data_IF_058001239664
#
_entry.id   IF_058001239664
#
_cell.length_a   1.000
_cell.length_b   1.000
_cell.length_c   1.000
_cell.angle_alpha   90.00
_cell.angle_beta   90.00
_cell.angle_gamma   90.00
#
_symmetry.space_group_name_H-M   'P 1'
#
loop_
_entity.id
_entity.type
_entity.pdbx_description
1 polymer ?
#
# COMPACT_ATOMS: atom_id res chain seq x y z
N UNK A 1 -5.09 -30.58 3.30
CA UNK A 1 -5.87 -30.37 2.33
C UNK A 1 -5.96 -28.99 1.79
N UNK A 2 -5.63 -28.83 0.50
CA UNK A 2 -5.32 -27.62 -0.24
C UNK A 2 -6.49 -26.14 0.13
N UNK A 3 -5.91 -25.32 0.05
CA UNK A 3 -6.95 -24.01 0.47
C UNK A 3 -7.28 -23.67 -1.15
N UNK A 4 -8.37 -23.34 -1.18
CA UNK A 4 -8.40 -22.73 -2.86
C UNK A 4 -9.50 -21.20 -2.63
N UNK A 5 -8.45 -20.47 -3.31
CA UNK A 5 -8.70 -18.94 -3.52
C UNK A 5 -8.60 -18.42 -4.82
N UNK A 6 -9.41 -17.33 -5.64
CA UNK A 6 -9.49 -16.88 -6.55
C UNK A 6 -8.12 -16.07 -6.81
N UNK A 7 -7.47 -15.28 -5.64
CA UNK A 7 -6.18 -14.14 -5.60
C UNK A 7 -5.71 -14.66 -4.28
N UNK A 8 -4.28 -14.79 -4.10
CA UNK A 8 -3.83 -14.77 -3.27
C UNK A 8 -2.50 -13.51 -2.82
N UNK A 9 -2.30 -13.05 -2.07
CA UNK A 9 -1.78 -11.67 -1.50
C UNK A 9 -0.46 -12.11 -0.53
N UNK A 10 0.64 -12.15 -0.67
CA UNK A 10 1.18 -12.18 0.42
C UNK A 10 2.12 -11.10 0.31
N UNK A 11 1.80 -10.75 1.45
CA UNK A 11 2.16 -9.62 2.48
C UNK A 11 0.91 -8.69 3.08
N UNK A 12 0.59 -8.72 4.30
CA UNK A 12 -0.53 -7.56 4.91
C UNK A 12 0.10 -6.32 5.27
N UNK A 13 0.95 -5.69 4.68
CA UNK A 13 1.71 -4.25 4.54
C UNK A 13 0.31 -3.26 4.00
N UNK A 14 0.88 -2.41 4.03
CA UNK A 14 0.21 -1.30 3.08
C UNK A 14 -0.39 -1.35 1.68
N UNK A 15 0.48 -1.93 1.04
CA UNK A 15 0.29 -2.00 -0.85
C UNK A 15 -0.30 -3.18 -0.44
N UNK A 16 -0.25 -4.57 0.23
CA UNK A 16 -1.18 -5.82 -0.01
C UNK A 16 -2.57 -5.20 0.64
N UNK A 17 -2.53 -4.78 1.40
CA UNK A 17 -3.73 -4.46 2.25
C UNK A 17 -4.51 -3.42 1.41
N UNK A 18 -4.19 -2.51 0.48
CA UNK A 18 -4.46 -1.71 -0.72
C UNK A 18 -5.30 -2.35 -2.07
N UNK A 19 -4.37 -3.34 -2.84
CA UNK A 19 -4.90 -4.46 -3.28
C UNK A 19 -5.75 -5.20 -2.74
N UNK A 20 -5.60 -5.85 -1.67
CA UNK A 20 -6.90 -6.53 -1.67
C UNK A 20 -8.43 -5.66 -1.76
N UNK A 21 -8.28 -4.28 -0.94
CA UNK A 21 -9.17 -3.13 -0.94
C UNK A 21 -9.83 -3.15 -2.54
N UNK A 22 -8.92 -2.85 -3.33
CA UNK A 22 -9.10 -2.45 -5.02
C UNK A 22 -9.80 -3.68 -5.25
N UNK A 23 -9.42 -5.01 -5.38
CA UNK A 23 -10.67 -6.13 -5.55
C UNK A 23 -11.41 -7.01 -4.81
N UNK A 24 -11.84 -6.14 -3.83
CA UNK A 24 -13.25 -6.36 -3.27
C UNK A 24 -14.06 -5.27 -4.11
N UNK A 25 -13.62 -3.61 -3.74
CA UNK A 25 -14.13 -2.74 -4.75
C UNK A 25 -15.00 -3.23 -6.15
N UNK A 26 -13.45 -3.96 -7.03
CA UNK A 26 -13.92 -4.32 -8.18
C UNK A 26 -14.58 -5.44 -8.44
N UNK A 27 -14.42 -6.30 -7.23
CA UNK A 27 -15.54 -7.66 -8.13
C UNK A 27 -15.51 -8.12 -6.53
N UNK A 28 -16.49 -8.23 -5.57
CA UNK A 28 -16.77 -8.73 -4.74
C UNK A 28 -17.05 -10.17 -4.47
N UNK A 29 -17.19 -11.12 -5.45
CA UNK A 29 -17.25 -11.97 -5.89
C UNK A 29 -15.60 -13.25 -5.99
N UNK A 30 -14.91 -12.39 -5.86
CA UNK A 30 -13.50 -13.11 -6.02
C UNK A 30 -13.45 -13.41 -4.71
N UNK A 31 -12.68 -14.77 -3.97
CA UNK A 31 -12.29 -15.09 -3.02
C UNK A 31 -10.81 -14.78 -2.71
N UNK A 32 -10.22 -13.60 -1.65
CA UNK A 32 -8.96 -13.28 -1.71
C UNK A 32 -8.50 -13.85 -0.79
N UNK A 33 -7.26 -14.51 -0.64
CA UNK A 33 -6.34 -15.12 0.65
C UNK A 33 -5.49 -13.96 0.44
N UNK A 34 -5.45 -13.22 1.87
CA UNK A 34 -4.37 -11.95 2.28
C UNK A 34 -3.27 -12.88 3.35
N UNK A 35 -2.57 -13.17 2.59
CA UNK A 35 -1.24 -14.33 3.55
C UNK A 35 -0.30 -13.34 4.40
N UNK A 36 0.00 -13.62 5.23
CA UNK A 36 0.66 -12.56 5.71
C UNK A 36 1.72 -12.80 7.06
N UNK A 37 2.87 -13.29 7.55
CA UNK A 37 3.96 -13.65 8.44
C UNK A 37 3.67 -12.92 9.56
N UNK A 38 2.97 -11.82 9.41
CA UNK A 38 2.20 -10.66 10.80
C UNK A 38 1.16 -10.08 10.51
N UNK A 39 0.56 -9.83 12.13
CA UNK A 39 -0.88 -9.24 11.63
C UNK A 39 -0.84 -8.04 11.06
N UNK A 40 -1.47 -7.33 10.23
CA UNK A 40 -1.06 -6.05 9.44
C UNK A 40 -0.58 -4.98 10.03
N UNK A 41 -1.15 -4.25 11.57
CA UNK A 41 -0.25 -3.38 12.32
C UNK A 41 0.81 -3.48 12.50
N UNK A 42 1.94 -5.12 12.38
CA UNK A 42 2.91 -5.20 12.83
C UNK A 42 4.47 -4.82 11.23
N UNK A 43 3.01 -4.90 10.45
CA UNK A 43 4.10 -5.06 9.17
C UNK A 43 4.84 -3.16 9.34
N UNK A 44 6.22 -3.38 8.26
CA UNK A 44 6.92 -1.92 9.00
C UNK A 44 6.65 -0.79 7.68
N UNK A 45 5.36 -1.02 7.49
CA UNK A 45 4.31 0.87 6.74
C UNK A 45 3.84 1.21 8.18
N UNK A 46 3.60 0.66 9.30
CA UNK A 46 3.33 1.32 10.21
C UNK A 46 4.50 2.33 11.01
N UNK A 47 5.76 1.91 10.53
CA UNK A 47 6.93 2.89 11.08
C UNK A 47 7.36 4.00 10.59
N UNK A 48 6.75 4.27 9.60
CA UNK A 48 6.82 5.29 8.22
C UNK A 48 6.77 6.72 9.35
N UNK A 49 7.41 7.25 9.36
CA UNK A 49 7.16 8.95 10.60
C UNK A 49 6.83 10.06 8.90
N UNK A 50 7.61 10.16 8.36
CA UNK A 50 8.00 10.98 7.56
C UNK A 50 6.86 11.28 6.46
N UNK A 51 6.14 10.85 5.54
CA UNK A 51 5.21 11.03 5.21
C UNK A 51 4.58 10.35 3.79
N UNK A 52 3.63 10.73 2.93
CA UNK A 52 3.61 10.43 1.51
C UNK A 52 3.53 11.45 0.35
N UNK A 53 4.34 11.45 -0.44
CA UNK A 53 4.76 12.72 -1.54
C UNK A 53 3.70 12.64 -2.43
N UNK A 54 2.92 13.48 -2.83
CA UNK A 54 1.77 13.98 -4.06
C UNK A 54 1.56 15.65 -4.32
N UNK A 55 1.70 16.04 -5.50
CA UNK A 55 0.99 17.13 -5.66
C UNK A 55 -0.13 17.20 -5.94
N UNK A 56 -0.02 18.81 -4.87
CA UNK A 56 -1.35 19.15 -4.73
C UNK A 56 -1.46 20.59 -4.58
N UNK A 57 -0.95 21.07 -4.29
CA UNK A 57 -0.69 22.99 -3.98
C UNK A 57 -0.18 22.83 -5.60
N UNK A 58 -1.56 24.93 -5.65
CA UNK A 58 -0.96 25.09 -7.30
C UNK A 58 0.30 25.66 -7.55
N UNK A 59 1.35 25.77 -6.94
CA UNK A 59 2.46 25.80 -7.40
C UNK A 59 3.84 24.60 -7.44
N UNK A 60 3.02 23.59 -7.39
CA UNK A 60 4.04 22.20 -7.81
C UNK A 60 3.26 21.90 -9.21
N UNK A 61 4.32 21.06 -9.83
CA UNK A 61 3.31 19.97 -10.91
C UNK A 61 3.89 18.66 -10.95
N UNK A 62 3.01 18.21 -11.96
CA UNK A 62 3.73 16.05 -11.83
C UNK A 62 5.20 16.07 -12.63
N UNK A 63 5.37 17.06 -13.76
CA UNK A 63 6.32 17.57 -14.48
C UNK A 63 7.74 17.45 -13.06
N UNK A 64 7.41 18.51 -12.31
CA UNK A 64 8.83 18.83 -11.29
C UNK A 64 8.96 17.23 -10.55
N UNK A 65 7.69 17.20 -10.07
CA UNK A 65 7.83 15.72 -9.37
C UNK A 65 8.25 14.55 -10.21
N UNK A 66 8.34 14.27 -11.56
CA UNK A 66 8.24 13.30 -11.85
C UNK A 66 10.12 13.82 -12.39
N UNK A 67 11.05 14.82 -12.27
CA UNK A 67 12.04 14.97 -12.65
C UNK A 67 12.78 15.34 -11.25
N UNK A 68 12.13 15.45 -10.02
CA UNK A 68 13.03 14.81 -8.87
C UNK A 68 12.79 13.31 -8.65
N UNK A 69 12.16 12.60 -9.04
CA UNK A 69 12.16 11.19 -9.01
C UNK A 69 12.97 10.73 -9.88
N UNK A 70 13.31 10.54 -11.16
CA UNK A 70 13.93 10.78 -12.31
C UNK A 70 15.20 10.71 -12.02
N UNK A 71 15.97 12.20 -11.59
CA UNK A 71 17.03 12.81 -11.09
C UNK A 71 17.55 12.40 -9.88
N UNK A 72 16.40 11.73 -8.82
CA UNK A 72 17.19 11.09 -7.57
C UNK A 72 17.20 9.88 -7.71
N UNK A 73 16.24 9.42 -8.42
CA UNK A 73 17.06 8.09 -9.09
C UNK A 73 18.02 7.96 -9.65
N UNK A 74 18.94 8.26 -10.12
CA UNK A 74 19.84 8.84 -10.99
C UNK A 74 19.44 8.10 -12.55
N UNK A 75 18.67 8.27 -12.69
CA UNK A 75 18.16 8.24 -14.22
C UNK A 75 17.75 6.58 -14.57
N UNK A 76 17.93 5.56 -13.69
CA UNK A 76 17.94 3.95 -13.56
C UNK A 76 16.56 3.65 -13.52
N UNK A 77 15.41 4.93 -13.03
CA UNK A 77 13.65 4.34 -12.98
C UNK A 77 13.70 4.15 -14.53
N UNK A 78 12.49 3.00 -14.48
CA UNK A 78 11.76 3.45 -15.51
C UNK A 78 10.68 4.39 -15.98
N UNK A 79 11.12 5.82 -16.32
CA UNK A 79 10.30 6.79 -16.50
C UNK A 79 8.54 6.77 -16.83
N UNK A 80 8.24 5.75 -17.68
CA UNK A 80 6.74 5.28 -17.78
C UNK A 80 5.98 5.14 -16.53
N UNK A 81 7.03 4.25 -15.36
CA UNK A 81 6.42 3.88 -14.39
C UNK A 81 6.51 5.13 -13.27
N UNK A 82 7.28 5.90 -13.65
CA UNK A 82 7.30 7.18 -12.54
C UNK A 82 6.10 8.05 -13.37
N UNK A 83 5.98 8.18 -14.03
CA UNK A 83 4.75 8.96 -15.01
C UNK A 83 3.61 8.47 -14.73
N UNK A 84 3.06 7.32 -14.28
CA UNK A 84 1.90 6.29 -13.64
C UNK A 84 2.28 7.03 -12.04
N UNK A 85 3.22 6.68 -11.51
CA UNK A 85 3.22 6.58 -9.83
C UNK A 85 2.81 7.94 -9.45
N UNK A 86 3.15 9.27 -10.64
CA UNK A 86 3.11 10.64 -10.19
C UNK A 86 1.73 10.83 -10.18
N UNK A 87 1.44 10.71 -10.87
CA UNK A 87 -0.27 11.29 -11.85
C UNK A 87 -1.29 10.41 -10.91
N UNK A 88 -0.87 9.24 -10.15
CA UNK A 88 -1.95 8.35 -9.41
C UNK A 88 -1.94 8.68 -8.41
N UNK A 89 -0.33 9.12 -7.54
CA UNK A 89 -0.34 9.63 -6.20
C UNK A 89 -1.27 10.11 -5.68
N UNK A 90 -1.54 11.48 -5.93
CA UNK A 90 -2.71 12.28 -5.14
C UNK A 90 -4.28 12.01 -5.34
N UNK A 91 -4.45 11.29 -6.36
CA UNK A 91 -5.93 10.35 -6.71
C UNK A 91 -5.81 9.67 -5.49
N UNK A 92 -4.73 8.62 -4.62
CA UNK A 92 -4.57 7.51 -3.60
C UNK A 92 -4.18 8.19 -2.63
N UNK A 93 -3.78 9.43 -2.43
CA UNK A 93 -3.65 10.16 -1.16
C UNK A 93 -5.32 10.74 -0.42
N UNK A 94 -5.79 11.45 -1.71
CA UNK A 94 -7.17 12.07 -0.94
C UNK A 94 -8.16 10.75 -0.87
N UNK A 95 -7.74 9.50 -1.45
CA UNK A 95 -8.45 8.77 -1.11
C UNK A 95 -8.48 8.20 -0.17
N UNK A 96 -7.24 8.03 0.83
CA UNK A 96 -7.30 8.02 2.06
C UNK A 96 -7.65 8.97 3.20
N UNK A 97 -7.56 10.57 2.33
CA UNK A 97 -8.40 11.07 3.30
C UNK A 97 -9.51 10.81 3.66
N UNK A 98 -10.61 10.44 2.22
CA UNK A 98 -12.04 10.03 2.50
C UNK A 98 -12.07 8.58 3.15
N UNK A 99 -11.06 8.32 3.71
CA UNK A 99 -11.42 7.09 4.04
C UNK A 99 -11.15 7.20 5.55
N UNK A 100 -10.61 8.38 6.07
CA UNK A 100 -10.19 8.85 7.28
C UNK A 100 -9.14 9.04 8.02
N UNK A 101 -8.29 8.71 7.06
CA UNK A 101 -6.95 9.53 7.43
C UNK A 101 -6.45 10.66 7.64
N UNK A 102 -6.23 10.93 8.82
CA UNK A 102 -6.16 12.53 9.59
C UNK A 102 -4.87 13.28 8.72
N UNK A 103 -4.78 13.44 7.65
CA UNK A 103 -3.52 14.09 7.00
C UNK A 103 -3.92 15.62 7.77
N UNK A 104 -3.01 16.31 8.30
CA UNK A 104 -1.88 17.36 9.28
C UNK A 104 -2.82 18.38 7.81
N UNK A 105 -3.29 19.57 8.52
CA UNK A 105 -4.09 21.04 7.76
C UNK A 105 -3.55 21.90 8.14
N UNK A 106 -3.27 22.67 7.33
CA UNK A 106 -3.77 23.91 7.00
C UNK A 106 -4.21 24.63 7.72
N UNK A 107 -4.42 26.16 8.13
CA UNK A 107 -5.03 26.96 8.90
C UNK A 107 -6.44 27.19 8.25
N UNK A 108 -6.71 27.21 6.96
CA UNK A 108 -7.79 27.37 6.53
C UNK A 108 -8.39 25.80 5.95
N UNK A 109 -8.01 24.86 6.55
CA UNK A 109 -8.67 23.50 6.66
C UNK A 109 -8.04 22.86 5.11
N UNK A 110 -7.15 23.06 4.53
CA UNK A 110 -6.47 22.30 3.55
C UNK A 110 -5.52 21.56 3.56
N UNK A 111 -4.81 20.39 3.17
CA UNK A 111 -3.83 19.48 3.36
C UNK A 111 -2.40 20.47 3.55
N UNK A 112 -2.03 19.81 4.36
CA UNK A 112 -0.27 20.44 5.05
C UNK A 112 0.39 19.70 3.92
N UNK A 113 1.67 20.41 3.35
CA UNK A 113 3.04 19.70 3.08
C UNK A 113 4.35 19.90 3.64
N UNK A 114 5.08 19.50 3.92
CA UNK A 114 6.18 20.13 4.50
C UNK A 114 7.50 19.23 3.50
N UNK A 115 8.60 19.90 3.22
CA UNK A 115 10.18 19.72 2.40
C UNK A 115 10.03 18.40 3.11
N UNK A 116 10.58 17.21 2.56
CA UNK A 116 11.00 16.17 3.00
C UNK A 116 11.98 15.41 1.70
N UNK A 117 13.19 15.00 1.97
CA UNK A 117 13.94 13.99 0.71
C UNK A 117 14.66 15.01 -0.59
N UNK A 118 14.46 15.98 -0.45
CA UNK A 118 15.36 16.79 -1.18
C UNK A 118 14.94 17.54 -2.48
N UNK A 119 13.12 17.58 -2.46
CA UNK A 119 12.12 17.85 -2.98
C UNK A 119 12.36 19.24 -3.60
N UNK A 120 12.25 19.92 -4.77
CA UNK A 120 12.42 21.54 -5.14
C UNK A 120 11.21 21.77 -4.50
N UNK A 121 10.25 21.42 -4.72
CA UNK A 121 9.33 21.93 -4.01
C UNK A 121 8.12 21.42 -3.24
N UNK A 122 7.70 21.55 -2.33
CA UNK A 122 7.71 20.36 -0.72
C UNK A 122 5.92 20.42 -1.25
N UNK A 123 5.82 18.69 -1.42
CA UNK A 123 4.57 18.01 -1.24
C UNK A 123 4.85 16.59 -0.48
N UNK A 124 5.23 16.84 0.55
CA UNK A 124 5.00 15.40 1.07
C UNK A 124 4.33 15.59 2.17
N UNK A 125 2.89 15.07 2.20
CA UNK A 125 1.99 15.04 3.17
C UNK A 125 2.29 13.92 3.96
N UNK A 126 1.88 14.31 5.43
CA UNK A 126 1.92 13.82 6.69
C UNK A 126 0.81 13.86 7.65
N UNK A 127 1.12 12.84 8.26
CA UNK A 127 -0.34 12.98 9.62
C UNK A 127 0.79 13.01 10.94
N UNK A 128 1.13 14.72 11.24
CA UNK A 128 2.09 14.88 12.49
C UNK A 128 3.32 14.08 12.36
N UNK A 129 3.94 13.23 13.21
CA UNK A 129 4.87 12.54 13.23
C UNK A 129 4.29 10.79 12.67
N UNK A 130 3.33 10.45 12.54
CA UNK A 130 3.39 8.84 12.94
C UNK A 130 2.57 8.33 11.11
N UNK A 131 2.69 9.23 10.32
CA UNK A 131 2.15 8.77 8.91
C UNK A 131 1.78 7.30 8.55
N UNK A 132 2.71 6.93 8.69
CA UNK A 132 2.52 5.07 8.28
C UNK A 132 2.13 4.80 8.90
N UNK A 133 1.33 4.75 10.33
CA UNK A 133 0.95 4.38 11.53
C UNK A 133 -0.91 4.81 11.05
N UNK A 134 -0.56 6.16 10.54
CA UNK A 134 -2.35 6.55 10.34
C UNK A 134 -2.66 5.60 9.23
N UNK A 135 -1.58 5.60 8.01
CA UNK A 135 -2.11 4.93 6.34
C UNK A 135 -2.20 3.97 6.56
N UNK A 136 -1.29 3.19 7.39
CA UNK A 136 -1.77 1.46 7.94
C UNK A 136 -2.77 1.16 8.27
N UNK A 137 -3.53 1.92 9.40
CA UNK A 137 -4.74 1.73 10.41
C UNK A 137 -5.63 2.10 9.40
N UNK A 138 -5.57 3.29 8.74
CA UNK A 138 -6.75 3.46 7.79
C UNK A 138 -6.78 2.17 6.64
N UNK A 139 -6.18 2.02 6.13
CA UNK A 139 -5.94 1.00 5.33
C UNK A 139 -6.57 -0.82 5.89
N UNK A 140 -6.06 -1.02 6.87
CA UNK A 140 -6.44 -2.34 7.56
C UNK A 140 -8.37 -1.97 8.43
N UNK A 141 -8.66 -1.05 8.84
CA UNK A 141 -9.82 -0.51 9.00
C UNK A 141 -11.09 -0.84 7.46
N UNK A 142 -10.54 0.10 6.69
CA UNK A 142 -11.25 -0.11 5.33
C UNK A 142 -11.20 -1.83 4.81
N UNK A 143 -10.14 -2.03 5.21
CA UNK A 143 -10.41 -3.83 4.16
C UNK A 143 -11.48 -4.68 4.71
N UNK A 144 -11.71 -4.19 6.61
CA UNK A 144 -12.94 -4.81 6.73
C UNK A 144 -14.04 -4.58 6.19
N UNK A 145 -14.50 -3.63 5.55
CA UNK A 145 -15.52 -3.90 4.27
C UNK A 145 -15.77 -5.08 3.83
N UNK A 146 -15.07 -5.20 2.93
CA UNK A 146 -14.86 -6.22 2.50
C UNK A 146 -14.86 -8.18 2.77
N UNK A 147 -15.97 -8.57 2.84
CA UNK A 147 -15.68 -9.87 3.77
C UNK A 147 -14.95 -11.08 2.24
N UNK A 148 -15.22 -10.82 1.37
CA UNK A 148 -14.25 -11.66 0.21
C UNK A 148 -13.10 -11.46 0.71
N UNK A 149 -12.18 -10.85 1.29
CA UNK A 149 -10.93 -10.94 1.49
C UNK A 149 -10.57 -11.57 3.13
N UNK A 150 -10.23 -12.71 3.00
CA UNK A 150 -9.84 -13.73 3.95
C UNK A 150 -8.08 -13.72 4.62
N UNK A 151 -8.26 -13.14 5.64
CA UNK A 151 -6.80 -12.84 6.04
C UNK A 151 -6.26 -14.41 7.02
N UNK A 152 -5.05 -14.52 6.72
CA UNK A 152 -4.02 -15.68 7.25
C UNK A 152 -2.90 -14.60 7.80
N UNK A 153 -3.31 -14.45 9.14
CA UNK A 153 -2.36 -13.68 9.83
C UNK A 153 -1.19 -14.19 10.74
N UNK A 154 -0.32 -14.51 10.56
CA UNK A 154 0.80 -15.35 11.30
C UNK A 154 1.08 -16.91 10.38
N UNK A 155 1.04 -16.49 9.24
CA UNK A 155 1.52 -17.35 8.11
C UNK A 155 2.43 -17.50 7.16
N UNK A 156 3.94 -17.83 7.56
CA UNK A 156 5.00 -17.90 6.56
C UNK A 156 4.98 -18.48 5.41
N UNK A 157 4.72 -17.49 3.89
CA UNK A 157 5.11 -18.13 2.84
C UNK A 157 6.22 -19.01 2.34
N UNK A 158 6.55 -20.04 2.47
CA UNK A 158 7.70 -21.21 2.12
C UNK A 158 8.21 -21.51 0.85
N UNK A 159 6.94 -21.55 -0.29
CA UNK A 159 7.44 -21.53 -1.79
C UNK A 159 6.21 -21.10 -2.66
N UNK A 160 6.91 -20.21 -3.97
CA UNK A 160 5.68 -20.21 -4.82
C UNK A 160 5.89 -21.30 -5.76
N UNK A 161 4.37 -21.69 -6.03
CA UNK A 161 4.31 -22.96 -6.95
C UNK A 161 4.15 -22.53 -8.02
N UNK A 162 4.85 -23.22 -9.19
CA UNK A 162 4.95 -22.69 -10.45
C UNK A 162 4.59 -23.88 -11.51
N UNK A 163 3.84 -23.80 -12.39
CA UNK A 163 3.60 -24.82 -13.48
C UNK A 163 3.32 -24.21 -14.83
N UNK A 164 3.90 -25.11 -15.80
CA UNK A 164 4.68 -24.51 -17.27
C UNK A 164 4.25 -23.18 -17.07
N UNK A 165 5.55 -22.78 -16.04
CA UNK A 165 5.33 -20.98 -16.20
C UNK A 165 4.84 -19.77 -15.48
N UNK A 166 3.93 -20.82 -15.52
CA UNK A 166 2.70 -19.64 -14.58
C UNK A 166 2.74 -19.74 -13.50
N UNK A 167 2.58 -18.86 -11.78
CA UNK A 167 2.42 -18.98 -10.78
C UNK A 167 1.13 -19.28 -10.84
N UNK A 168 0.85 -20.29 -9.67
CA UNK A 168 -0.45 -21.68 -9.45
C UNK A 168 -0.99 -21.04 -7.94
N UNK A 169 0.03 -20.55 -7.17
CA UNK A 169 -0.19 -19.85 -5.54
C UNK A 169 1.17 -20.37 -5.06
N UNK A 170 1.14 -20.20 -3.57
CA UNK A 170 2.17 -20.17 -2.63
C UNK A 170 1.90 -21.89 -1.84
N UNK A 171 2.94 -22.24 -1.44
CA UNK A 171 2.67 -22.88 0.26
C UNK A 171 3.09 -22.21 1.20
N UNK A 172 2.33 -22.21 2.65
CA UNK A 172 2.58 -21.53 3.33
C UNK A 172 2.47 -22.32 4.85
N UNK A 173 3.14 -21.82 5.76
CA UNK A 173 3.19 -22.86 6.99
C UNK A 173 2.31 -21.45 8.38
N UNK A 174 1.61 -22.41 8.47
CA UNK A 174 0.72 -21.97 9.81
C UNK A 174 1.89 -21.66 11.08
N UNK A 175 1.64 -20.64 11.30
CA UNK A 175 2.78 -20.20 12.74
C UNK A 175 2.39 -21.07 13.94
N UNK A 176 1.38 -21.12 14.45
CA UNK A 176 0.62 -21.10 15.49
C UNK A 176 0.71 -22.70 15.67
N UNK A 177 -0.02 -23.49 14.72
CA UNK A 177 -0.04 -25.12 14.48
C UNK A 177 1.25 -25.90 14.00
N UNK A 178 1.95 -25.17 13.07
CA UNK A 178 3.33 -25.35 12.21
C UNK A 178 2.93 -26.06 10.92
N UNK A 179 1.63 -26.22 10.95
CA UNK A 179 0.72 -27.08 9.90
C UNK A 179 1.06 -26.60 8.24
N UNK A 180 1.79 -27.12 7.80
CA UNK A 180 1.60 -26.82 6.51
C UNK A 180 0.86 -26.88 5.40
N UNK A 181 0.47 -25.92 4.60
CA UNK A 181 -1.25 -25.53 3.91
C UNK A 181 -0.18 -25.24 2.38
N UNK A 182 -0.86 -25.80 1.07
CA UNK A 182 -0.70 -25.78 0.27
C UNK A 182 -2.55 -24.98 -0.51
#
# INVERSE_FOLDING_TARGET
MALQYDIVIVGGGGAGLRAAIAIGETNPKLKVALVSKVYPMRSHTVAAEGGAAAVIKDNDSFNDHCLDTIGGGDWMCDQDAVELFVNEAPKELIQMEHWGCPWSRELDGTVAVRPFGGMKIERTWFAADKTGFHLLHTLFQTSLKYNNVIRHDEWFATKILVENGRCQGVTAIEMRSGNLKV
#
